data_IF_161110877500
#
_entry.id   IF_161110877500
#
_cell.length_a   1.000
_cell.length_b   1.000
_cell.length_c   1.000
_cell.angle_alpha   90.00
_cell.angle_beta   90.00
_cell.angle_gamma   90.00
#
_symmetry.space_group_name_H-M   'P 1'
#
loop_
_entity.id
_entity.type
_entity.pdbx_description
1 polymer ?
#
# COMPACT_ATOMS: atom_id res chain seq x y z
N UNK A 1 -25.60 9.38 -0.39
CA UNK A 1 -26.80 7.83 -0.22
C UNK A 1 -27.68 8.18 -1.31
N UNK A 2 -28.52 9.93 -1.40
CA UNK A 2 -29.40 10.29 -2.18
C UNK A 2 -28.55 11.03 -2.90
N UNK A 3 -29.09 11.35 -3.88
CA UNK A 3 -28.39 12.11 -5.39
C UNK A 3 -29.04 13.71 -5.04
N UNK A 4 -28.49 14.19 -5.96
CA UNK A 4 -29.27 15.85 -5.93
C UNK A 4 -30.75 16.11 -6.41
N UNK A 5 -31.11 15.02 -7.25
CA UNK A 5 -32.52 14.54 -7.47
C UNK A 5 -33.19 13.46 -6.54
N UNK A 6 -32.58 13.72 -5.25
CA UNK A 6 -33.23 12.86 -4.15
C UNK A 6 -33.61 11.51 -3.94
N UNK A 7 -33.20 10.99 -5.44
CA UNK A 7 -33.00 9.39 -5.73
C UNK A 7 -32.33 8.64 -5.40
N UNK A 8 -32.00 7.12 -4.73
CA UNK A 8 -31.15 6.82 -4.14
C UNK A 8 -30.90 5.26 -6.29
N UNK A 9 -30.04 5.90 -6.77
CA UNK A 9 -29.98 4.82 -7.90
C UNK A 9 -28.86 3.58 -8.01
N UNK A 10 -28.67 3.92 -6.83
CA UNK A 10 -27.33 2.48 -6.61
C UNK A 10 -27.42 2.01 -4.93
N UNK A 11 -27.04 0.48 -4.86
CA UNK A 11 -26.92 0.61 -3.49
C UNK A 11 -25.47 0.90 -3.34
N UNK A 12 -25.16 1.33 -2.48
CA UNK A 12 -23.79 1.64 -1.56
C UNK A 12 -23.14 0.18 -1.53
N UNK A 13 -21.79 0.34 -1.53
CA UNK A 13 -20.98 -0.52 -1.55
C UNK A 13 -20.35 -0.58 0.32
N UNK A 14 -20.71 -0.85 0.81
CA UNK A 14 -20.07 -0.63 2.24
C UNK A 14 -19.19 -1.93 2.60
N UNK A 15 -18.60 -1.96 2.99
CA UNK A 15 -17.18 -2.70 3.81
C UNK A 15 -17.69 -2.46 5.43
N UNK A 16 -17.57 -3.02 5.80
CA UNK A 16 -18.13 -3.49 7.80
C UNK A 16 -17.70 -4.72 8.22
N UNK A 17 -16.62 -4.78 9.02
CA UNK A 17 -16.23 -6.32 9.29
C UNK A 17 -16.02 -6.90 10.99
N UNK A 18 -17.18 -7.11 11.33
CA UNK A 18 -17.11 -7.61 12.97
C UNK A 18 -18.27 -7.20 13.41
N UNK A 19 -18.62 -7.11 14.66
CA UNK A 19 -18.99 -6.05 15.41
C UNK A 19 -18.53 -4.99 15.52
N UNK A 20 -17.42 -4.69 15.50
CA UNK A 20 -16.90 -3.16 15.80
C UNK A 20 -16.97 -2.39 14.69
N UNK A 21 -17.93 -3.13 13.71
CA UNK A 21 -17.89 -2.09 11.89
C UNK A 21 -16.10 -1.95 11.79
N UNK A 22 -15.25 -2.56 11.31
CA UNK A 22 -14.26 -1.94 11.36
C UNK A 22 -13.89 -2.17 9.52
N UNK A 23 -14.00 -1.14 8.93
CA UNK A 23 -13.46 -1.32 7.30
C UNK A 23 -12.22 -1.46 7.01
N UNK A 24 -12.19 -2.79 6.32
CA UNK A 24 -10.62 -3.28 6.24
C UNK A 24 -9.69 -2.93 4.82
N UNK A 25 -10.74 -2.05 3.57
CA UNK A 25 -10.43 -1.48 2.46
C UNK A 25 -9.71 -0.03 2.40
N UNK A 26 -9.83 0.29 3.84
CA UNK A 26 -9.55 1.93 4.06
C UNK A 26 -7.81 2.02 4.75
N UNK A 27 -7.33 0.90 4.32
CA UNK A 27 -6.06 0.63 4.14
C UNK A 27 -5.24 0.38 2.87
N UNK A 28 -5.19 1.61 2.20
CA UNK A 28 -4.19 1.31 0.71
C UNK A 28 -2.99 0.80 1.32
N UNK A 29 -2.31 0.99 -0.26
CA UNK A 29 -0.69 0.94 -0.48
C UNK A 29 -0.06 0.55 0.95
N UNK A 30 -0.28 -0.85 1.46
CA UNK A 30 -0.12 -1.35 2.51
C UNK A 30 1.55 -2.14 1.52
N UNK A 31 2.48 -1.35 2.35
CA UNK A 31 3.84 -2.37 2.67
C UNK A 31 4.51 -3.63 3.19
N UNK A 32 4.60 -4.77 2.41
CA UNK A 32 4.97 -5.91 2.50
C UNK A 32 6.70 -6.27 2.75
N UNK A 33 7.30 -7.14 3.31
CA UNK A 33 8.35 -7.36 3.32
C UNK A 33 8.50 -8.86 3.58
N UNK A 34 9.63 -9.56 2.86
CA UNK A 34 9.87 -10.83 2.46
C UNK A 34 10.13 -11.27 3.93
N UNK A 35 10.06 -11.78 5.30
CA UNK A 35 9.98 -12.59 6.55
C UNK A 35 11.20 -13.60 6.05
N UNK A 36 10.70 -14.27 4.60
CA UNK A 36 11.95 -15.83 4.94
C UNK A 36 13.63 -15.13 4.46
N UNK A 37 13.81 -13.93 3.63
CA UNK A 37 14.59 -13.04 3.42
C UNK A 37 15.43 -12.98 4.79
N UNK A 38 14.48 -12.09 5.21
CA UNK A 38 15.12 -11.75 6.77
C UNK A 38 15.37 -12.65 7.24
N UNK A 39 14.47 -13.99 7.81
CA UNK A 39 15.22 -14.98 8.91
C UNK A 39 16.82 -15.55 7.99
N UNK A 40 16.36 -15.67 6.59
CA UNK A 40 17.49 -16.20 5.91
C UNK A 40 19.07 -15.62 6.80
N UNK A 41 18.68 -14.27 6.44
CA UNK A 41 19.93 -13.10 6.76
C UNK A 41 20.32 -13.07 8.15
N UNK A 42 19.34 -13.29 9.12
CA UNK A 42 19.19 -12.65 10.90
C UNK A 42 18.90 -11.33 10.75
N UNK A 43 18.33 -10.96 9.83
CA UNK A 43 17.76 -9.65 10.04
C UNK A 43 16.71 -9.66 10.85
N UNK A 44 16.09 -8.20 11.64
CA UNK A 44 15.16 -8.26 12.34
C UNK A 44 14.10 -7.20 11.30
N UNK A 45 12.55 -7.31 11.65
CA UNK A 45 11.88 -6.85 11.13
C UNK A 45 11.77 -5.28 11.34
N UNK A 46 12.37 -3.89 10.54
CA UNK A 46 12.81 -2.82 10.49
C UNK A 46 11.19 -1.90 10.99
N UNK A 47 11.76 -1.02 12.00
CA UNK A 47 10.61 -0.27 12.53
C UNK A 47 11.52 1.64 12.37
N UNK A 48 12.92 1.82 11.66
CA UNK A 48 13.26 2.84 11.55
C UNK A 48 13.31 3.26 9.73
N UNK A 49 13.44 4.28 9.38
CA UNK A 49 13.21 4.76 8.03
C UNK A 49 15.27 3.89 7.48
N UNK A 50 16.40 4.06 8.79
CA UNK A 50 17.61 3.97 8.35
C UNK A 50 17.73 2.76 8.57
N UNK A 51 16.80 1.44 9.68
CA UNK A 51 17.01 0.27 9.88
C UNK A 51 16.19 -0.30 8.10
N UNK A 52 15.56 -0.10 7.98
CA UNK A 52 14.67 -0.33 6.88
C UNK A 52 15.51 -0.40 5.64
N UNK A 53 16.28 1.36 5.34
CA UNK A 53 17.90 0.80 4.38
C UNK A 53 18.74 0.13 4.50
N UNK A 54 19.21 -0.63 6.22
CA UNK A 54 19.87 -1.51 5.86
C UNK A 54 19.52 -2.84 5.67
N UNK A 55 18.34 -2.82 5.52
CA UNK A 55 17.59 -4.23 5.20
C UNK A 55 17.45 -4.16 3.58
N UNK A 56 17.44 -3.00 3.03
CA UNK A 56 17.47 -3.22 1.16
C UNK A 56 18.78 -3.44 0.86
N UNK A 57 20.04 -2.72 1.61
CA UNK A 57 20.99 -2.93 1.50
C UNK A 57 21.83 -4.34 1.37
N UNK A 58 21.01 -5.05 2.96
CA UNK A 58 21.35 -6.09 3.10
C UNK A 58 20.94 -7.15 1.97
N UNK A 59 19.81 -7.09 1.20
CA UNK A 59 19.30 -7.37 0.45
C UNK A 59 19.74 -7.84 -1.11
N UNK A 60 20.37 -6.38 -1.51
CA UNK A 60 20.78 -6.21 -2.52
C UNK A 60 22.88 -6.76 -2.39
N UNK A 61 22.66 -6.48 -1.76
CA UNK A 61 24.56 -6.91 -1.15
C UNK A 61 24.70 -8.53 -0.88
N UNK A 62 23.70 -9.57 -0.70
CA UNK A 62 23.45 -10.75 -0.21
C UNK A 62 22.14 -11.47 -1.55
N UNK A 63 22.03 -10.68 -2.39
CA UNK A 63 21.34 -10.86 -3.94
C UNK A 63 21.82 -12.39 -4.03
N UNK A 64 22.99 -13.05 -4.26
CA UNK A 64 23.63 -14.55 -4.93
C UNK A 64 23.27 -15.17 -4.32
N UNK A 65 23.49 -15.06 -2.98
CA UNK A 65 22.80 -16.11 -1.79
C UNK A 65 21.34 -16.65 -1.70
N UNK A 66 20.84 -15.61 -1.82
CA UNK A 66 19.35 -15.35 -2.13
C UNK A 66 18.94 -16.17 -2.72
N UNK A 67 19.30 -15.84 -4.19
CA UNK A 67 19.18 -16.60 -5.29
C UNK A 67 19.66 -17.86 -5.20
N UNK A 68 20.90 -18.24 -4.78
CA UNK A 68 21.05 -19.83 -4.37
C UNK A 68 20.22 -20.66 -3.46
N UNK A 69 20.01 -20.02 -2.34
CA UNK A 69 18.89 -20.32 -1.40
C UNK A 69 17.49 -20.71 -2.13
N UNK A 70 16.93 -20.06 -2.30
CA UNK A 70 15.42 -20.42 -2.86
C UNK A 70 15.43 -20.51 -4.57
N UNK A 71 16.35 -20.38 -5.34
CA UNK A 71 16.57 -21.02 -6.88
C UNK A 71 15.84 -20.19 -7.47
N UNK A 72 15.67 -19.13 -7.24
CA UNK A 72 15.41 -17.67 -8.09
C UNK A 72 15.65 -17.35 -8.99
N UNK A 73 14.99 -17.06 -10.22
CA UNK A 73 15.14 -17.00 -11.41
C UNK A 73 15.25 -15.18 -11.80
N UNK A 74 16.63 -14.78 -12.39
CA UNK A 74 16.45 -13.30 -12.32
C UNK A 74 16.77 -12.84 -10.94
N UNK A 75 17.28 -11.32 -11.38
CA UNK A 75 17.63 -10.68 -9.93
C UNK A 75 16.43 -10.12 -9.06
N UNK A 76 17.54 -10.20 -8.03
CA UNK A 76 16.90 -10.25 -6.71
C UNK A 76 16.76 -8.54 -6.68
N UNK A 77 15.44 -7.82 -6.43
CA UNK A 77 14.98 -6.58 -6.22
C UNK A 77 14.80 -6.39 -4.92
N UNK A 78 15.55 -5.42 -4.21
CA UNK A 78 15.44 -5.52 -2.82
C UNK A 78 13.97 -4.58 -2.44
N UNK A 79 13.35 -3.83 -2.95
CA UNK A 79 11.93 -3.30 -3.23
C UNK A 79 11.55 -2.76 -4.35
N UNK A 80 10.41 -3.06 -4.63
CA UNK A 80 9.96 -3.19 -5.91
C UNK A 80 8.36 -2.22 -6.17
N UNK A 81 8.04 -1.47 -6.96
CA UNK A 81 6.69 -0.69 -6.85
C UNK A 81 6.52 0.00 -8.52
N UNK A 82 5.53 0.66 -8.56
CA UNK A 82 4.87 1.12 -9.84
C UNK A 82 4.39 2.74 -9.10
N UNK A 83 4.98 3.65 -9.55
CA UNK A 83 4.90 5.08 -9.26
C UNK A 83 3.69 5.65 -9.84
N UNK A 84 2.81 5.74 -8.98
CA UNK A 84 1.41 6.89 -9.19
C UNK A 84 0.65 5.72 -9.72
N UNK A 85 0.56 4.05 -9.34
CA UNK A 85 -0.09 3.34 -9.59
C UNK A 85 -0.85 2.96 -7.79
N UNK A 86 -1.80 3.81 -7.98
CA UNK A 86 -2.88 3.19 -6.97
C UNK A 86 -2.30 2.72 -5.12
N UNK A 87 -2.32 1.63 -5.26
CA UNK A 87 -1.78 0.53 -3.79
C UNK A 87 -0.54 0.23 -4.42
N UNK A 88 0.71 0.45 -5.33
CA UNK A 88 1.67 -0.01 -5.47
C UNK A 88 2.55 1.32 -5.41
N UNK A 89 2.51 2.19 -5.12
CA UNK A 89 2.88 3.27 -5.50
C UNK A 89 3.23 3.59 -3.50
N UNK A 90 5.12 3.62 -3.57
CA UNK A 90 5.47 3.69 -2.34
C UNK A 90 5.60 4.60 -1.66
N UNK A 91 4.82 6.09 -1.96
CA UNK A 91 4.84 7.37 -1.17
C UNK A 91 4.07 7.33 0.54
N UNK A 92 3.51 6.01 0.61
CA UNK A 92 2.88 5.54 2.10
C UNK A 92 4.33 5.55 2.89
N UNK A 93 5.72 5.39 2.63
CA UNK A 93 7.26 5.53 3.19
C UNK A 93 6.75 7.19 3.53
N UNK A 94 6.40 7.69 2.84
CA UNK A 94 6.95 9.06 3.20
C UNK A 94 6.17 9.66 4.86
N UNK A 95 5.60 8.75 5.12
CA UNK A 95 4.72 9.23 6.47
C UNK A 95 5.74 8.79 7.64
N UNK A 96 6.71 8.07 7.46
CA UNK A 96 7.85 8.02 7.63
C UNK A 96 7.95 9.14 8.73
N UNK A 97 8.09 10.42 7.49
CA UNK A 97 8.38 11.53 7.78
C UNK A 97 7.64 12.82 8.09
N UNK A 98 6.51 12.21 8.23
CA UNK A 98 5.40 13.41 8.54
C UNK A 98 3.89 12.71 8.95
N UNK A 99 3.24 13.39 9.26
CA UNK A 99 1.90 12.47 9.63
C UNK A 99 0.95 12.97 8.01
N UNK A 100 0.52 11.55 7.84
CA UNK A 100 -0.17 11.87 6.35
C UNK A 100 0.14 12.14 5.36
N UNK A 101 1.27 12.13 5.52
CA UNK A 101 2.33 12.78 4.11
C UNK A 101 2.33 11.82 2.87
N UNK A 102 2.34 10.54 2.83
CA UNK A 102 2.58 9.34 2.04
C UNK A 102 1.13 8.89 1.82
N UNK A 103 -0.43 9.41 2.28
CA UNK A 103 -1.58 9.28 2.64
C UNK A 103 -2.21 9.27 1.33
N UNK A 104 -3.47 8.46 1.16
CA UNK A 104 -4.33 8.41 0.01
C UNK A 104 -4.71 9.26 -0.88
N UNK A 105 -4.69 10.43 -0.37
CA UNK A 105 -4.86 11.52 -1.17
C UNK A 105 -3.77 12.50 -1.53
N UNK A 106 -2.86 11.52 -2.33
CA UNK A 106 -1.42 11.95 -2.90
C UNK A 106 -1.54 12.67 -4.11
N UNK A 107 -3.08 12.80 -4.43
CA UNK A 107 -2.92 13.68 -5.72
C UNK A 107 -3.52 14.98 -5.53
N UNK A 108 -3.85 15.30 -3.90
CA UNK A 108 -3.84 16.62 -3.89
C UNK A 108 -3.14 17.36 -3.09
N UNK A 109 -2.32 16.05 -2.12
CA UNK A 109 -1.60 16.68 -1.23
C UNK A 109 -1.80 16.98 -0.10
N UNK A 110 -3.43 16.83 0.17
CA UNK A 110 -3.97 17.40 1.31
C UNK A 110 -3.92 16.68 2.70
N UNK A 111 -3.18 16.93 3.77
CA UNK A 111 -3.22 15.94 5.15
C UNK A 111 -3.86 16.71 5.87
N UNK A 112 -4.98 15.88 7.07
CA UNK A 112 -5.25 16.01 8.23
C UNK A 112 -4.42 15.59 9.82
N UNK A 113 -3.85 16.67 9.98
CA UNK A 113 -3.13 16.68 11.14
C UNK A 113 -3.47 16.17 12.31
N UNK A 114 -3.04 15.17 13.41
CA UNK A 114 -3.89 15.28 14.32
C UNK A 114 -4.28 15.94 15.50
N UNK A 115 -3.46 16.95 15.28
CA UNK A 115 -4.40 18.67 15.84
C UNK A 115 -5.36 19.00 15.27
N UNK A 116 -5.65 18.44 14.02
CA UNK A 116 -6.87 18.81 13.12
C UNK A 116 -6.52 20.31 12.19
N UNK A 117 -5.30 19.90 12.05
CA UNK A 117 -5.29 20.89 11.03
C UNK A 117 -4.95 20.48 9.76
N UNK A 118 -5.53 21.58 8.54
CA UNK A 118 -5.58 21.09 6.87
C UNK A 118 -4.02 21.96 6.63
N UNK A 119 -3.47 20.64 6.02
CA UNK A 119 -1.55 21.26 5.67
C UNK A 119 -2.23 20.54 3.96
N UNK A 120 -1.02 21.34 2.97
CA UNK A 120 -0.66 20.79 2.14
C UNK A 120 0.86 20.30 2.29
N UNK A 121 0.66 18.89 2.20
CA UNK A 121 2.19 17.50 2.59
C UNK A 121 3.07 18.33 1.51
N UNK A 122 2.84 18.38 -0.04
CA UNK A 122 3.98 18.98 -0.80
C UNK A 122 4.69 20.27 -0.35
N UNK A 123 4.22 20.68 0.60
CA UNK A 123 4.85 22.28 1.14
C UNK A 123 5.84 22.15 2.15
N UNK A 124 5.79 20.77 2.84
CA UNK A 124 5.93 20.38 4.19
C UNK A 124 7.59 19.42 3.88
N UNK A 125 8.32 20.30 4.99
CA UNK A 125 9.97 19.89 4.78
C UNK A 125 10.10 18.55 5.00
N UNK A 126 9.32 17.41 6.27
CA UNK A 126 9.19 16.13 5.80
C UNK A 126 9.13 15.08 4.55
N UNK A 127 7.97 16.20 3.73
CA UNK A 127 7.99 15.21 2.46
C UNK A 127 8.87 15.53 1.90
N UNK A 128 9.67 16.67 1.69
CA UNK A 128 10.67 17.12 0.68
C UNK A 128 11.90 15.84 1.30
N UNK A 129 12.31 15.75 2.61
CA UNK A 129 13.06 14.78 3.13
C UNK A 129 12.49 13.12 2.67
N UNK A 130 11.28 13.13 2.82
CA UNK A 130 10.86 11.84 2.73
C UNK A 130 11.32 11.44 0.92
N UNK A 131 10.50 12.37 0.02
CA UNK A 131 11.39 12.51 -1.20
C UNK A 131 12.93 12.25 -1.86
N UNK A 132 13.38 12.75 -0.62
CA UNK A 132 15.07 12.98 -1.07
C UNK A 132 15.63 11.64 -0.82
N UNK A 133 15.12 10.55 0.46
CA UNK A 133 15.43 9.69 0.70
C UNK A 133 14.89 8.39 0.14
N UNK A 134 13.99 8.32 -0.64
CA UNK A 134 13.60 7.56 -1.98
C UNK A 134 14.19 7.90 -3.61
N UNK A 135 14.42 8.96 -3.36
CA UNK A 135 15.72 9.41 -4.23
C UNK A 135 16.79 8.85 -4.14
N UNK A 136 17.40 8.77 -3.00
CA UNK A 136 18.92 8.05 -2.37
C UNK A 136 18.30 6.50 -2.44
N UNK A 137 17.27 5.71 -2.37
CA UNK A 137 17.23 4.52 -2.45
C UNK A 137 17.20 3.73 -3.51
N UNK A 138 16.27 5.15 -4.78
CA UNK A 138 16.32 4.49 -6.19
C UNK A 138 18.05 4.33 -6.30
N UNK A 139 18.99 6.01 -6.20
CA UNK A 139 19.87 5.95 -6.92
C UNK A 139 21.28 4.72 -6.59
N UNK A 140 20.74 4.50 -5.14
CA UNK A 140 21.57 3.37 -4.49
C UNK A 140 21.43 2.02 -5.28
N UNK A 141 20.19 1.89 -6.26
CA UNK A 141 19.74 0.50 -6.37
C UNK A 141 19.03 -0.42 -5.56
N UNK A 142 18.26 -0.02 -5.06
CA UNK A 142 17.57 -0.11 -3.80
C UNK A 142 15.91 -0.68 -4.21
N UNK A 143 15.42 0.00 -5.18
CA UNK A 143 14.13 0.45 -5.90
C UNK A 143 14.72 -0.17 -7.14
N UNK A 144 13.86 -1.17 -7.59
CA UNK A 144 13.21 -1.68 -8.92
C UNK A 144 13.44 -0.65 -10.13
N UNK A 145 14.45 -0.58 -10.88
CA UNK A 145 14.65 0.75 -11.91
C UNK A 145 13.33 0.79 -12.95
N UNK A 146 12.60 -0.21 -13.20
CA UNK A 146 11.29 -0.13 -13.66
C UNK A 146 10.31 0.28 -13.14
N UNK A 147 10.37 0.93 -11.65
CA UNK A 147 9.09 1.03 -11.01
C UNK A 147 8.27 2.52 -11.87
N UNK A 148 8.76 3.05 -12.80
CA UNK A 148 8.44 4.04 -13.40
C UNK A 148 7.42 3.88 -14.86
N UNK A 149 8.06 2.76 -15.24
CA UNK A 149 7.56 1.97 -16.66
C UNK A 149 6.77 0.75 -16.30
N UNK A 150 6.68 0.17 -15.31
CA UNK A 150 6.55 -1.07 -15.34
C UNK A 150 4.86 -0.92 -15.25
N UNK A 151 4.36 -2.15 -16.35
CA UNK A 151 2.37 -2.31 -15.60
C UNK A 151 2.59 -3.71 -14.65
N UNK A 152 1.01 -3.53 -14.41
CA UNK A 152 1.05 -4.63 -13.06
C UNK A 152 1.11 -6.33 -13.37
N UNK A 153 1.09 -6.61 -14.94
CA UNK A 153 1.33 -7.54 -15.26
C UNK A 153 2.74 -7.88 -15.00
N UNK A 154 3.60 -7.53 -15.41
CA UNK A 154 5.26 -7.59 -15.20
C UNK A 154 5.43 -7.16 -13.64
N UNK A 155 4.66 -6.26 -12.71
CA UNK A 155 5.08 -6.59 -11.62
C UNK A 155 4.73 -7.12 -10.87
N UNK A 156 3.60 -7.89 -11.20
CA UNK A 156 2.58 -9.47 -10.61
C UNK A 156 3.82 -10.76 -11.18
N UNK A 157 4.29 -10.84 -12.38
CA UNK A 157 4.87 -11.81 -13.01
C UNK A 157 6.44 -12.02 -12.65
N UNK A 158 7.10 -10.64 -11.97
CA UNK A 158 8.13 -10.81 -11.11
C UNK A 158 8.34 -11.31 -9.70
N UNK A 159 7.10 -10.80 -9.23
CA UNK A 159 6.75 -10.98 -7.46
C UNK A 159 6.45 -12.71 -7.50
N UNK A 160 5.64 -12.99 -8.53
CA UNK A 160 5.80 -14.52 -8.36
C UNK A 160 7.14 -15.31 -8.62
N UNK A 161 7.89 -14.91 -9.33
CA UNK A 161 8.99 -15.70 -9.84
C UNK A 161 9.98 -15.92 -8.40
N UNK A 162 9.78 -14.74 -7.47
CA UNK A 162 9.71 -14.65 -5.43
C UNK A 162 11.48 -13.75 -5.88
N UNK A 163 11.19 -12.33 -6.90
CA UNK A 163 12.55 -11.44 -7.19
C UNK A 163 12.58 -11.02 -5.81
N UNK A 164 11.03 -10.02 -5.38
CA UNK A 164 11.08 -9.25 -4.54
C UNK A 164 11.38 -9.49 -2.75
N UNK A 165 12.16 -8.19 -1.75
CA UNK A 165 12.16 -8.45 -0.63
C UNK A 165 11.27 -7.55 -0.13
N UNK A 166 10.99 -6.31 -0.71
CA UNK A 166 9.69 -5.34 -0.13
C UNK A 166 8.85 -5.10 -1.46
N UNK A 167 7.75 -5.05 -1.40
CA UNK A 167 6.32 -4.90 -2.29
C UNK A 167 5.30 -4.20 -1.96
N UNK A 168 4.42 -3.80 -2.84
CA UNK A 168 3.23 -2.58 -2.22
C UNK A 168 2.30 -3.29 -3.29
N UNK A 169 1.18 -3.93 -2.42
CA UNK A 169 -0.41 -4.07 -2.36
C UNK A 169 -1.27 -4.33 -1.48
N UNK A 170 -2.66 -4.18 -2.15
CA UNK A 170 -4.05 -4.07 -0.64
C UNK A 170 -3.60 -5.68 -0.54
N UNK A 171 -2.89 -6.74 -0.97
CA UNK A 171 -3.30 -8.15 -0.83
C UNK A 171 -1.78 -8.74 -1.70
N UNK A 172 -0.95 -9.14 -0.66
CA UNK A 172 0.10 -9.91 -1.32
C UNK A 172 0.36 -11.04 -1.92
N UNK A 173 -1.27 -11.70 -1.50
CA UNK A 173 -1.74 -12.94 -2.35
C UNK A 173 -1.49 -12.72 -3.84
N UNK A 174 -1.69 -11.30 -4.18
CA UNK A 174 -2.08 -11.11 -5.68
C UNK A 174 -0.26 -11.52 -6.32
N UNK A 175 0.49 -10.55 -5.71
CA UNK A 175 1.99 -11.14 -5.77
C UNK A 175 2.71 -12.12 -5.52
N UNK A 176 2.70 -13.00 -4.50
CA UNK A 176 3.74 -14.20 -4.27
C UNK A 176 2.77 -15.10 -3.35
N UNK A 177 2.73 -16.13 -2.43
CA UNK A 177 2.76 -16.33 -1.40
C UNK A 177 2.88 -15.68 -0.26
N UNK A 178 1.51 -15.90 0.81
CA UNK A 178 0.96 -15.01 1.57
C UNK A 178 1.86 -15.42 3.27
N UNK A 179 2.69 -16.53 2.97
CA UNK A 179 3.60 -17.23 4.06
C UNK A 179 4.66 -16.55 4.38
N UNK A 180 5.48 -15.91 3.08
CA UNK A 180 6.16 -15.57 3.35
C UNK A 180 6.55 -14.42 3.68
N UNK A 181 5.52 -13.24 3.92
CA UNK A 181 5.66 -12.38 3.95
C UNK A 181 4.91 -11.52 5.05
N UNK A 182 5.56 -10.45 5.56
CA UNK A 182 4.47 -9.84 6.51
C UNK A 182 4.16 -8.32 6.67
N UNK A 183 3.49 -7.32 6.77
CA UNK A 183 2.96 -6.12 6.83
C UNK A 183 3.95 -5.33 6.98
N UNK A 184 5.00 -4.51 6.54
CA UNK A 184 5.75 -3.66 7.14
C UNK A 184 5.00 -2.65 8.26
N UNK A 185 5.73 -2.81 9.22
CA UNK A 185 5.64 -1.45 10.13
C UNK A 185 5.29 -0.47 9.66
N UNK A 186 4.67 0.87 10.09
CA UNK A 186 4.77 2.38 9.86
C UNK A 186 6.25 2.57 10.54
N UNK A 187 7.17 3.04 9.18
CA UNK A 187 8.27 3.30 9.55
C UNK A 187 8.77 4.82 10.33
N UNK A 188 9.44 5.24 11.32
CA UNK A 188 9.75 6.53 12.01
C UNK A 188 11.22 6.55 11.53
N UNK A 189 11.14 8.23 11.06
CA UNK A 189 12.44 8.66 10.78
C UNK A 189 12.81 9.21 12.48
N UNK A 190 14.08 8.90 12.67
CA UNK A 190 14.69 8.99 14.34
C UNK A 190 14.60 10.47 14.79
N UNK A 191 14.53 11.52 14.16
CA UNK A 191 15.04 12.69 14.70
C UNK A 191 13.83 13.80 14.78
N UNK A 192 12.73 13.00 14.58
CA UNK A 192 11.15 13.79 14.73
C UNK A 192 10.53 12.65 15.63
N UNK A 193 9.53 13.77 16.55
CA UNK A 193 8.12 12.96 17.28
C UNK A 193 7.82 12.76 16.49
N UNK A 194 7.21 12.13 15.34
CA UNK A 194 6.05 11.43 14.17
C UNK A 194 5.66 10.57 14.51
N UNK A 195 4.45 10.60 15.20
CA UNK A 195 3.22 9.62 15.29
C UNK A 195 3.26 8.79 13.75
N UNK A 196 3.86 7.65 13.24
CA UNK A 196 3.47 7.15 11.95
C UNK A 196 2.46 6.75 11.73
N UNK A 197 1.73 6.77 10.27
CA UNK A 197 0.93 5.99 10.16
C UNK A 197 0.54 5.26 8.89
N UNK A 198 0.35 4.27 8.78
CA UNK A 198 0.33 3.74 7.59
C UNK A 198 -1.30 3.34 7.20
N UNK A 199 -1.35 4.34 6.43
CA UNK A 199 -2.78 4.64 5.35
C UNK A 199 -4.00 6.05 6.19
N UNK A 200 -4.71 5.93 5.03
CA UNK A 200 -6.01 7.11 5.94
C UNK A 200 -6.98 5.89 5.99
N UNK A 201 -7.64 6.49 7.17
CA UNK A 201 -8.75 5.88 6.99
C UNK A 201 -10.32 6.73 7.09
N UNK A 202 -9.88 6.52 5.79
CA UNK A 202 -11.82 6.63 4.48
C UNK A 202 -12.80 5.74 5.09
N UNK A 203 -13.98 6.58 4.98
CA UNK A 203 -14.69 5.69 4.90
C UNK A 203 -15.05 5.00 3.72
N UNK A 204 -15.48 3.26 4.30
CA UNK A 204 -15.31 2.26 3.51
C UNK A 204 -16.84 2.37 2.51
N UNK A 205 -17.65 3.54 2.12
CA UNK A 205 -18.71 3.96 1.32
C UNK A 205 -18.07 4.28 -0.11
N UNK A 206 -18.14 3.25 -1.00
CA UNK A 206 -18.10 3.55 -2.00
C UNK A 206 -19.58 3.45 -2.94
N UNK A 207 -20.17 4.80 -4.01
CA UNK A 207 -21.11 5.00 -4.89
C UNK A 207 -21.04 4.50 -5.86
N UNK A 208 -22.10 3.71 -6.42
CA UNK A 208 -22.46 2.80 -7.62
C UNK A 208 -21.59 1.84 -7.66
N UNK A 209 -21.16 1.49 -6.80
CA UNK A 209 -20.40 -0.42 -7.41
C UNK A 209 -21.00 -1.29 -7.23
N UNK A 210 -22.63 -1.32 -7.53
CA UNK A 210 -23.75 -1.97 -7.77
C UNK A 210 -24.61 -1.67 -8.19
N UNK A 211 -25.43 -1.93 -9.66
CA UNK A 211 -26.29 -1.28 -10.00
C UNK A 211 -27.31 -2.25 -10.72
N UNK A 212 -28.69 -1.59 -10.62
CA UNK A 212 -29.78 -2.47 -11.43
C UNK A 212 -29.97 -2.10 -12.41
N UNK A 213 -29.96 -2.94 -13.41
CA UNK A 213 -30.11 -2.59 -14.89
C UNK A 213 -31.36 -2.75 -15.25
N UNK A 214 -31.30 -1.00 -16.60
CA UNK A 214 -33.10 -1.63 -17.11
C UNK A 214 -33.70 -2.67 -17.87
N UNK A 215 -32.56 -3.78 -17.89
CA UNK A 215 -32.88 -5.17 -18.37
C UNK A 215 -33.74 -5.68 -17.20
N UNK A 216 -33.34 -5.72 -16.14
CA UNK A 216 -34.14 -6.69 -15.21
C UNK A 216 -35.30 -6.81 -14.88
N UNK A 217 -35.49 -8.04 -15.38
CA UNK A 217 -37.40 -8.61 -15.74
C UNK A 217 -37.99 -8.01 -14.14
N UNK A 218 -37.20 -8.23 -13.27
CA UNK A 218 -37.97 -8.29 -11.54
C UNK A 218 -36.84 -6.86 -10.66
N UNK A 219 -36.79 -5.90 -11.16
CA UNK A 219 -35.85 -4.97 -10.39
C UNK A 219 -36.20 -5.30 -8.14
N UNK A 220 -37.39 -5.03 -8.13
CA UNK A 220 -37.54 -5.44 -6.89
C UNK A 220 -37.16 -6.44 -6.44
N UNK A 221 -36.81 -7.86 -6.55
CA UNK A 221 -36.63 -8.97 -6.55
C UNK A 221 -35.07 -8.89 -6.21
N UNK A 222 -34.26 -8.96 -7.13
CA UNK A 222 -32.72 -7.90 -7.24
C UNK A 222 -32.66 -7.40 -6.21
N UNK A 223 -32.99 -6.05 -5.74
CA UNK A 223 -32.90 -5.09 -4.48
C UNK A 223 -33.18 -6.20 -3.25
N UNK A 224 -34.04 -6.42 -3.16
CA UNK A 224 -34.53 -7.57 -2.04
C UNK A 224 -33.69 -8.58 -1.91
N UNK A 225 -33.02 -9.34 -2.79
CA UNK A 225 -31.59 -10.35 -2.87
C UNK A 225 -30.87 -9.47 -2.17
N UNK A 226 -29.93 -8.06 -3.07
CA UNK A 226 -29.14 -7.60 -2.36
C UNK A 226 -28.90 -6.92 -1.38
N UNK A 227 -30.39 -6.91 -0.46
CA UNK A 227 -30.65 -6.36 0.77
C UNK A 227 -30.51 -7.24 1.75
N UNK A 228 -30.16 -8.17 1.74
CA UNK A 228 -29.34 -9.51 2.61
C UNK A 228 -28.54 -9.30 2.80
N UNK A 229 -27.73 -8.83 1.70
CA UNK A 229 -25.51 -8.41 2.19
C UNK A 229 -25.94 -7.42 3.06
N UNK A 230 -26.73 -6.64 3.88
CA UNK A 230 -26.73 -5.90 4.45
C UNK A 230 -27.52 -6.49 6.14
N UNK A 231 -27.77 -7.01 6.16
CA UNK A 231 -28.51 -7.24 7.73
C UNK A 231 -27.32 -7.84 8.46
#
# INVERSE_FOLDING_TARGET
>A
RTDSDRHIWAPPWIEQLGAEKTAIQTIGNMSFINTKWLNFLGLSMPTTVDEFEQVLMAFRDNAASIKAEYGIDGDIIPMSCIVNNGDQDPSILINGFGEGYGDADKDRHIAVTNDRKVICAATQQGYRDGLDWLHKLYAEKLIDPECFTQEWSTYVSKGKAGRYGVCFSWDVANIDNLTDWEPLPALTADTRNITPQNGSFTSGFARGRCVVTAKAENPALVCAWLDQMYA
#
